data_IF_941504618455
#
_entry.id   IF_941504618455
#
_cell.length_a   1.000
_cell.length_b   1.000
_cell.length_c   1.000
_cell.angle_alpha   90.00
_cell.angle_beta   90.00
_cell.angle_gamma   90.00
#
_symmetry.space_group_name_H-M   'P 1'
#
loop_
_entity.id
_entity.type
_entity.pdbx_description
1 polymer ?
#
# COMPACT_ATOMS: atom_id res chain seq x y z
N UNK A 1 -11.56 -14.50 -1.11
CA UNK A 1 -10.39 -13.64 -2.09
C UNK A 1 -9.18 -13.90 -0.85
N UNK A 2 -9.27 -13.80 0.29
CA UNK A 2 -8.05 -13.56 1.12
C UNK A 2 -7.61 -15.26 1.18
N UNK A 3 -8.07 -16.18 0.93
CA UNK A 3 -7.41 -17.28 2.13
C UNK A 3 -6.19 -17.66 0.92
N UNK A 4 -5.88 -16.83 -0.57
CA UNK A 4 -4.71 -17.01 -1.17
C UNK A 4 -3.65 -16.61 -0.60
N UNK A 5 -4.04 -15.40 0.64
CA UNK A 5 -2.76 -14.96 1.63
C UNK A 5 -2.54 -15.70 2.72
N UNK A 6 -3.37 -16.63 2.89
CA UNK A 6 -3.65 -17.72 3.74
C UNK A 6 -2.64 -18.93 4.15
N UNK A 7 -2.24 -19.29 2.55
CA UNK A 7 -1.98 -20.57 1.97
C UNK A 7 -0.21 -20.90 2.91
N UNK A 8 0.17 -19.81 3.62
CA UNK A 8 1.38 -20.14 4.79
C UNK A 8 2.70 -20.25 4.02
N UNK A 9 2.75 -18.79 3.03
CA UNK A 9 3.56 -18.91 1.84
C UNK A 9 5.33 -18.67 2.87
N UNK A 10 5.93 -19.30 2.61
CA UNK A 10 7.41 -18.80 3.51
C UNK A 10 8.80 -18.75 2.13
N UNK A 11 9.23 -18.10 2.95
CA UNK A 11 11.20 -17.96 1.84
C UNK A 11 12.10 -18.57 2.67
N UNK A 12 13.15 -19.37 2.96
CA UNK A 12 14.06 -19.77 3.53
C UNK A 12 14.89 -19.26 3.56
N UNK A 13 16.18 -18.84 4.32
CA UNK A 13 17.05 -17.64 4.00
C UNK A 13 18.24 -18.01 3.12
N UNK A 14 18.36 -18.83 2.67
CA UNK A 14 19.49 -19.13 1.34
C UNK A 14 18.81 -18.40 0.32
N UNK A 15 17.77 -18.74 -0.45
CA UNK A 15 16.71 -18.22 -1.59
C UNK A 15 16.50 -16.81 -1.55
N UNK A 16 16.40 -16.05 0.04
CA UNK A 16 15.99 -14.88 0.11
C UNK A 16 17.00 -13.87 -0.07
N UNK A 17 18.41 -14.33 0.50
CA UNK A 17 20.03 -13.94 1.01
C UNK A 17 20.31 -13.99 -0.85
N UNK A 18 19.85 -14.85 -1.91
CA UNK A 18 20.27 -15.14 -3.11
C UNK A 18 19.69 -13.72 -4.05
N UNK A 19 17.93 -13.70 -3.83
CA UNK A 19 17.44 -13.13 -4.75
C UNK A 19 17.23 -11.48 -4.56
N UNK A 20 17.63 -11.01 -2.97
CA UNK A 20 17.98 -9.84 -2.78
C UNK A 20 18.43 -8.71 -3.56
N UNK A 21 19.86 -9.17 -3.16
CA UNK A 21 20.82 -8.11 -4.00
C UNK A 21 20.20 -7.79 -5.69
N UNK A 22 19.91 -8.90 -6.72
CA UNK A 22 19.35 -8.78 -7.66
C UNK A 22 18.20 -8.15 -7.78
N UNK A 23 17.26 -8.47 -7.03
CA UNK A 23 16.20 -7.59 -6.83
C UNK A 23 16.25 -5.88 -6.39
N UNK A 24 17.18 -5.94 -5.48
CA UNK A 24 17.60 -4.12 -4.99
C UNK A 24 17.97 -3.29 -6.38
N UNK A 25 19.04 -3.98 -7.08
CA UNK A 25 19.77 -3.60 -7.98
C UNK A 25 18.98 -3.23 -9.34
N UNK A 26 17.69 -4.30 -9.61
CA UNK A 26 16.90 -3.97 -10.55
C UNK A 26 15.91 -2.95 -10.13
N UNK A 27 15.44 -2.57 -8.80
CA UNK A 27 14.41 -1.38 -8.34
C UNK A 27 15.50 -0.45 -8.12
N UNK A 28 16.54 -0.31 -8.02
CA UNK A 28 17.16 1.02 -8.19
C UNK A 28 17.87 1.51 -9.55
N UNK A 29 18.24 0.78 -10.52
CA UNK A 29 17.41 1.02 -12.31
C UNK A 29 16.64 1.42 -12.77
N UNK A 30 15.25 0.71 -12.49
CA UNK A 30 14.31 1.13 -12.63
C UNK A 30 14.00 2.34 -11.73
N UNK A 31 13.93 2.70 -11.08
CA UNK A 31 13.73 3.89 -10.14
C UNK A 31 14.86 5.02 -10.79
N UNK A 32 15.97 4.96 -10.85
CA UNK A 32 16.23 5.82 -12.26
C UNK A 32 16.04 6.35 -13.48
N UNK A 33 15.58 4.90 -14.20
CA UNK A 33 14.90 5.39 -14.93
C UNK A 33 13.76 6.13 -15.23
N UNK A 34 12.59 5.56 -14.34
CA UNK A 34 12.00 6.65 -13.90
C UNK A 34 12.12 8.05 -13.83
N UNK A 35 13.15 8.40 -12.82
CA UNK A 35 13.41 9.94 -12.64
C UNK A 35 13.47 10.64 -14.02
N UNK A 36 14.80 9.66 -14.61
CA UNK A 36 15.34 10.18 -15.89
C UNK A 36 14.26 10.79 -16.85
N UNK A 37 13.00 9.69 -17.48
CA UNK A 37 12.30 10.04 -18.10
C UNK A 37 11.24 10.65 -17.48
N UNK A 38 10.83 11.34 -16.36
CA UNK A 38 9.88 12.05 -15.55
C UNK A 38 8.58 12.36 -16.88
N UNK A 39 8.05 10.79 -17.03
CA UNK A 39 6.70 10.97 -17.82
C UNK A 39 5.53 9.84 -16.57
N UNK A 40 5.52 9.98 -15.84
CA UNK A 40 4.58 9.74 -14.66
C UNK A 40 5.25 9.51 -13.03
N UNK A 41 4.05 9.72 -12.19
CA UNK A 41 4.36 9.27 -11.09
C UNK A 41 3.97 7.60 -10.66
N UNK A 42 4.82 7.39 -9.79
CA UNK A 42 4.30 6.25 -9.02
C UNK A 42 3.78 6.30 -7.42
N UNK A 43 2.48 5.69 -7.25
CA UNK A 43 1.81 5.91 -6.43
C UNK A 43 1.53 4.65 -5.42
N UNK A 44 2.14 4.56 -4.17
CA UNK A 44 2.39 3.45 -3.91
C UNK A 44 1.36 3.55 -2.58
N UNK A 45 0.21 2.43 -2.67
CA UNK A 45 -0.84 2.50 -1.17
C UNK A 45 -0.27 1.03 -0.15
N UNK A 46 -0.05 1.22 0.79
CA UNK A 46 0.09 0.08 2.05
C UNK A 46 -1.07 0.18 2.56
N UNK A 47 -1.88 -1.04 2.51
CA UNK A 47 -2.93 -1.29 3.29
C UNK A 47 -2.62 -2.86 4.12
N UNK A 48 -3.64 -2.77 5.02
CA UNK A 48 -3.63 -4.27 5.74
C UNK A 48 -3.95 -4.30 7.26
N UNK A 49 -3.78 -5.92 7.81
CA UNK A 49 -4.45 -6.02 9.03
C UNK A 49 -3.32 -5.67 9.59
N UNK A 50 -3.95 -4.95 11.35
CA UNK A 50 -2.70 -4.97 12.04
C UNK A 50 -1.58 -5.91 12.55
N UNK A 51 -0.41 -5.51 12.60
CA UNK A 51 0.81 -6.52 12.54
C UNK A 51 1.24 -7.15 11.42
N UNK A 52 0.53 -6.51 10.02
CA UNK A 52 0.84 -7.68 8.99
C UNK A 52 1.97 -7.47 8.21
N UNK A 53 2.93 -6.32 8.88
CA UNK A 53 4.84 -6.02 8.45
C UNK A 53 4.08 -4.92 7.13
N UNK A 54 3.06 -3.80 7.43
CA UNK A 54 2.93 -2.94 6.99
C UNK A 54 4.09 -1.32 6.98
N UNK A 55 4.70 -1.34 8.22
CA UNK A 55 5.76 -0.04 8.79
C UNK A 55 6.59 -0.81 7.95
N UNK A 56 7.28 -2.59 7.99
CA UNK A 56 8.55 -2.75 8.13
C UNK A 56 8.43 -3.31 6.54
N UNK A 57 7.77 -3.03 5.56
CA UNK A 57 7.64 -3.12 4.33
C UNK A 57 8.34 -1.62 3.66
N UNK A 58 7.33 -1.17 4.08
CA UNK A 58 7.85 0.64 3.34
C UNK A 58 9.06 0.76 4.28
N UNK A 59 9.65 1.07 5.75
CA UNK A 59 11.09 0.76 5.99
C UNK A 59 12.01 0.05 4.98
N UNK A 60 12.00 -1.35 4.41
CA UNK A 60 12.61 -2.21 3.38
C UNK A 60 12.28 -0.98 2.42
N UNK A 61 11.95 -0.65 1.71
CA UNK A 61 11.48 0.13 0.30
C UNK A 61 12.96 0.99 0.60
N UNK A 62 12.92 1.64 1.70
CA UNK A 62 13.32 2.90 1.66
C UNK A 62 14.43 2.59 1.97
N UNK A 63 15.60 1.55 2.42
CA UNK A 63 16.60 0.77 2.74
C UNK A 63 16.68 0.32 1.15
N UNK A 64 16.20 -0.02 0.35
CA UNK A 64 16.51 -0.83 -0.75
C UNK A 64 16.33 -0.07 -2.38
N UNK A 65 15.95 1.37 -2.01
CA UNK A 65 15.89 2.14 -3.05
C UNK A 65 16.38 3.42 -2.64
N UNK A 66 17.17 4.41 -3.79
CA UNK A 66 17.15 5.66 -3.47
C UNK A 66 16.25 6.75 -2.46
N UNK A 67 16.68 7.45 -1.72
CA UNK A 67 15.63 7.85 -0.88
C UNK A 67 15.44 9.66 -1.73
N UNK A 68 16.09 9.90 -2.18
CA UNK A 68 15.63 11.18 -2.93
C UNK A 68 14.60 10.97 -4.13
N UNK A 69 14.50 9.70 -4.22
CA UNK A 69 13.73 9.61 -5.69
C UNK A 69 12.25 8.84 -4.99
N UNK A 70 11.93 8.59 -3.63
CA UNK A 70 10.85 8.05 -2.82
C UNK A 70 10.99 8.57 -1.39
N UNK A 71 9.80 8.83 -1.18
CA UNK A 71 8.92 9.67 -0.11
C UNK A 71 8.01 8.90 0.72
N UNK A 72 7.92 8.52 1.88
CA UNK A 72 6.72 7.51 2.63
C UNK A 72 5.82 8.85 3.53
N UNK A 73 4.87 8.43 3.21
CA UNK A 73 3.49 9.51 4.29
C UNK A 73 2.95 8.53 5.40
N UNK A 74 2.99 8.73 6.65
CA UNK A 74 2.45 8.55 7.43
C UNK A 74 1.00 8.50 7.43
N UNK A 75 0.13 8.62 6.90
CA UNK A 75 -1.43 9.37 6.98
C UNK A 75 -2.41 8.50 8.10
N UNK A 76 -2.01 9.39 9.54
CA UNK A 76 -2.66 9.55 10.85
C UNK A 76 -4.11 9.83 10.68
N UNK A 77 -3.94 10.36 11.89
CA UNK A 77 -5.76 11.10 12.41
C UNK A 77 -5.51 12.06 11.82
N UNK A 78 -6.13 12.76 11.09
CA UNK A 78 -6.85 13.71 10.45
C UNK A 78 -6.46 15.10 11.42
N UNK A 79 -5.40 15.89 11.09
CA UNK A 79 -5.68 17.56 11.64
C UNK A 79 -6.48 18.32 11.66
N UNK A 80 -6.97 19.39 12.81
CA UNK A 80 -7.63 20.48 12.44
C UNK A 80 -7.77 20.72 10.76
N UNK A 81 -6.48 21.35 10.62
CA UNK A 81 -6.67 22.04 9.52
C UNK A 81 -6.74 20.74 7.83
N UNK A 82 -6.66 19.73 8.06
CA UNK A 82 -6.96 18.74 7.18
C UNK A 82 -9.06 18.40 7.52
N UNK A 83 -9.29 18.85 8.60
CA UNK A 83 -10.52 18.45 8.72
C UNK A 83 -11.63 19.61 8.59
N UNK A 84 -10.84 20.48 8.47
CA UNK A 84 -11.57 22.07 7.54
C UNK A 84 -11.67 21.63 6.06
N UNK A 85 -11.28 20.71 5.68
CA UNK A 85 -11.19 20.84 3.76
C UNK A 85 -12.16 19.31 3.70
N UNK A 86 -12.30 19.17 2.14
CA UNK A 86 -12.83 17.71 1.88
C UNK A 86 -11.84 16.77 2.05
N UNK A 87 -12.18 15.41 2.59
CA UNK A 87 -11.18 14.23 3.04
C UNK A 87 -9.74 14.19 2.14
N UNK A 88 -10.51 14.14 0.82
CA UNK A 88 -9.25 13.76 -0.33
C UNK A 88 -7.95 14.87 0.09
N UNK A 89 -8.44 15.93 0.04
CA UNK A 89 -7.30 16.84 0.16
C UNK A 89 -5.75 16.98 0.80
N UNK A 90 -5.59 16.35 1.87
CA UNK A 90 -4.74 15.82 2.45
C UNK A 90 -3.81 14.70 1.73
N UNK A 91 -4.45 13.94 0.87
CA UNK A 91 -3.73 13.10 -0.09
C UNK A 91 -3.33 13.70 -1.41
N UNK A 92 -4.21 14.61 -1.53
CA UNK A 92 -4.10 15.48 -2.66
C UNK A 92 -2.38 16.17 -2.86
N UNK A 93 -2.39 16.82 -1.31
CA UNK A 93 -0.80 17.35 -1.46
C UNK A 93 0.26 16.67 -1.03
N UNK A 94 0.13 15.50 -0.85
CA UNK A 94 1.26 14.95 -1.08
C UNK A 94 1.44 14.00 -2.28
N UNK A 95 0.79 13.79 -3.29
CA UNK A 95 0.96 13.53 -4.15
C UNK A 95 2.82 13.60 -5.01
N UNK A 96 3.21 12.40 -5.09
CA UNK A 96 4.84 12.90 -5.63
C UNK A 96 4.70 13.12 -7.19
N UNK A 97 5.55 14.43 -7.50
CA UNK A 97 5.22 14.65 -9.37
C UNK A 97 6.11 13.74 -10.00
N UNK A 98 5.74 13.57 -11.50
CA UNK A 98 6.14 12.84 -12.56
C UNK A 98 7.86 12.41 -12.16
N UNK A 99 8.41 11.07 -12.42
CA UNK A 99 9.83 10.57 -11.74
C UNK A 99 10.09 10.31 -10.15
N UNK A 100 8.94 10.39 -9.70
CA UNK A 100 9.00 9.96 -8.09
C UNK A 100 7.66 9.02 -7.70
N UNK A 101 8.72 8.42 -6.64
CA UNK A 101 7.59 7.25 -5.77
C UNK A 101 7.06 7.73 -4.79
N UNK A 102 5.68 7.80 -4.41
CA UNK A 102 5.42 8.44 -3.24
C UNK A 102 4.10 7.10 -2.28
N UNK A 103 4.82 6.64 -1.36
CA UNK A 103 4.31 5.69 -0.50
C UNK A 103 3.64 6.04 0.61
N UNK A 104 2.48 5.28 0.85
CA UNK A 104 1.16 5.70 1.38
C UNK A 104 1.12 4.63 2.61
N UNK A 105 1.45 5.10 3.81
CA UNK A 105 0.96 4.24 4.96
C UNK A 105 -0.19 4.80 5.78
N UNK A 106 -1.46 4.55 5.10
CA UNK A 106 -2.38 4.97 5.10
C UNK A 106 -3.37 5.54 4.07
N UNK A 107 -4.67 5.20 3.49
CA UNK A 107 -4.80 6.00 2.37
C UNK A 107 -6.34 5.98 2.59
N UNK A 108 -6.97 6.69 1.31
CA UNK A 108 -8.41 6.91 1.37
C UNK A 108 -9.45 6.00 1.99
N UNK A 109 -8.94 4.95 1.57
CA UNK A 109 -9.41 3.94 2.75
C UNK A 109 -9.76 3.38 3.95
N UNK A 110 -8.59 4.01 4.72
CA UNK A 110 -8.67 4.06 6.21
C UNK A 110 -9.82 4.77 7.04
N UNK A 111 -10.34 5.49 6.88
CA UNK A 111 -11.21 5.98 7.51
C UNK A 111 -12.41 4.97 6.82
N UNK A 112 -12.63 5.15 6.05
CA UNK A 112 -14.02 4.85 5.57
C UNK A 112 -14.54 3.07 6.22
N UNK A 113 -12.73 2.88 6.27
CA UNK A 113 -13.36 1.23 6.60
C UNK A 113 -12.94 1.30 7.93
N UNK A 114 -12.85 1.89 8.79
CA UNK A 114 -12.47 2.20 10.24
C UNK A 114 -13.67 2.57 10.77
N UNK A 115 -14.60 3.25 10.05
CA UNK A 115 -15.82 3.87 11.05
C UNK A 115 -16.93 3.17 10.45
N UNK A 116 -17.02 2.46 9.16
CA UNK A 116 -17.65 1.35 9.40
C UNK A 116 -17.62 -0.17 10.23
N UNK A 117 -16.40 -0.73 10.45
CA UNK A 117 -16.17 -1.50 11.95
C UNK A 117 -16.73 -0.74 12.91
N UNK A 118 -16.57 0.68 13.55
CA UNK A 118 -17.08 0.40 14.40
C UNK A 118 -18.14 1.45 14.75
N UNK A 119 -18.96 1.31 13.71
CA UNK A 119 -20.41 1.75 13.51
C UNK A 119 -20.62 2.81 13.74
N UNK A 120 -19.50 3.85 13.23
CA UNK A 120 -20.41 5.04 13.33
C UNK A 120 -20.60 5.53 11.60
N UNK A 121 -20.64 4.44 10.64
CA UNK A 121 -21.32 4.55 9.51
C UNK A 121 -21.93 3.94 8.94
N UNK A 122 -23.39 4.07 8.22
CA UNK A 122 -23.57 3.00 7.46
C UNK A 122 -23.02 2.65 6.04
N UNK A 123 -23.34 1.30 5.79
CA UNK A 123 -23.38 0.39 4.73
C UNK A 123 -23.10 1.73 3.40
N UNK A 124 -24.35 2.01 3.07
CA UNK A 124 -24.28 3.12 2.11
C UNK A 124 -23.24 4.34 2.25
N UNK A 125 -22.91 5.09 3.45
CA UNK A 125 -21.76 6.04 3.64
C UNK A 125 -20.03 5.14 3.10
N UNK A 126 -20.22 4.05 3.22
CA UNK A 126 -19.03 3.48 2.99
C UNK A 126 -19.35 3.30 1.47
N UNK A 127 -20.19 2.47 1.04
CA UNK A 127 -20.05 2.20 -1.01
C UNK A 127 -20.11 3.84 -1.74
N UNK A 128 -20.66 5.07 -1.09
CA UNK A 128 -20.09 6.01 -1.78
C UNK A 128 -19.00 6.69 -1.03
N UNK A 129 -18.24 6.30 -0.06
CA UNK A 129 -16.35 6.29 -0.05
C UNK A 129 -15.93 5.57 -1.41
N UNK A 130 -16.35 4.57 -1.57
CA UNK A 130 -15.49 3.40 -2.26
C UNK A 130 -15.62 4.14 -3.99
N UNK A 131 -16.75 4.55 -3.91
CA UNK A 131 -17.08 5.81 -5.41
C UNK A 131 -16.26 6.70 -5.12
N UNK A 132 -16.19 7.56 -4.34
CA UNK A 132 -15.01 8.35 -4.51
C UNK A 132 -13.74 8.12 -4.70
N UNK A 133 -13.25 7.18 -3.65
CA UNK A 133 -12.07 6.43 -4.05
C UNK A 133 -11.41 6.30 -5.59
N UNK A 134 -12.68 5.58 -6.38
CA UNK A 134 -12.86 4.87 -7.67
C UNK A 134 -12.62 6.04 -8.33
N UNK A 135 -13.23 7.26 -8.04
CA UNK A 135 -13.25 8.41 -9.15
C UNK A 135 -11.75 9.21 -9.16
N UNK A 136 -11.14 9.49 -7.83
CA UNK A 136 -10.14 9.68 -7.89
C UNK A 136 -8.65 8.98 -8.31
N UNK A 137 -8.52 7.51 -8.29
CA UNK A 137 -7.55 6.35 -8.56
C UNK A 137 -7.81 7.03 -10.06
N UNK A 138 -9.12 6.41 -10.80
CA UNK A 138 -9.43 6.98 -12.27
C UNK A 138 -9.11 8.45 -12.86
N UNK A 139 -8.83 9.20 -12.18
CA UNK A 139 -8.55 10.52 -12.88
C UNK A 139 -6.67 10.71 -12.57
N UNK A 140 -6.21 10.14 -10.95
CA UNK A 140 -4.75 9.66 -11.11
C UNK A 140 -4.17 8.65 -12.36
N UNK A 141 -4.79 7.52 -12.81
CA UNK A 141 -4.55 6.80 -14.10
C UNK A 141 -4.43 7.54 -15.22
N UNK A 142 -5.52 8.05 -15.82
CA UNK A 142 -6.26 8.99 -16.53
C UNK A 142 -5.11 9.75 -16.89
N UNK A 143 -4.34 10.90 -15.86
CA UNK A 143 -2.99 11.66 -15.79
C UNK A 143 -1.81 11.25 -16.03
N UNK A 144 -1.75 9.68 -15.68
CA UNK A 144 -0.89 8.57 -16.24
C UNK A 144 0.21 8.28 -14.97
N UNK A 145 -0.62 8.96 -13.99
CA UNK A 145 -0.27 7.73 -12.42
C UNK A 145 0.16 6.22 -12.40
N UNK A 146 1.15 5.46 -12.22
CA UNK A 146 1.72 4.10 -11.89
C UNK A 146 0.41 4.20 -10.61
N UNK A 147 -0.82 3.45 -10.38
CA UNK A 147 -1.04 3.35 -9.22
C UNK A 147 -1.05 1.89 -8.40
N UNK A 148 -0.14 1.59 -7.48
CA UNK A 148 -0.24 0.27 -6.87
C UNK A 148 -1.14 0.19 -5.62
N UNK A 149 -1.64 -1.14 -5.22
CA UNK A 149 -2.50 -0.87 -3.87
C UNK A 149 -2.21 -2.38 -3.42
N UNK A 150 -1.11 -2.36 -2.39
CA UNK A 150 -1.39 -3.98 -1.60
C UNK A 150 -2.16 -3.64 -0.27
N UNK A 151 -2.30 -5.16 -0.07
CA UNK A 151 -3.32 -5.12 1.12
C UNK A 151 -2.16 -6.36 1.51
N UNK A 152 -2.01 -6.47 2.91
CA UNK A 152 -0.83 -6.94 4.03
C UNK A 152 -1.73 -7.53 4.21
N UNK A 153 -2.06 -9.29 4.19
CA UNK A 153 -3.36 -9.95 5.08
C UNK A 153 -2.57 -11.21 6.26
N UNK A 154 -3.42 -10.90 7.34
CA UNK A 154 -2.76 -11.85 8.30
C UNK A 154 -4.25 -12.65 8.37
N UNK A 155 -4.35 -14.03 8.61
CA UNK A 155 -5.70 -14.63 9.57
C UNK A 155 -5.03 -14.20 10.38
N UNK A 156 -6.35 -14.60 11.53
CA UNK A 156 -6.84 -14.21 12.99
C UNK A 156 -5.79 -15.00 13.81
N UNK A 157 -5.56 -16.12 13.70
CA UNK A 157 -4.44 -16.71 14.48
C UNK A 157 -3.14 -16.21 14.26
N UNK A 158 -2.72 -15.83 13.09
CA UNK A 158 -1.36 -15.19 12.79
C UNK A 158 -1.34 -13.55 13.06
N UNK A 159 -2.49 -12.68 13.31
CA UNK A 159 -2.14 -11.37 13.97
C UNK A 159 -2.60 -11.90 15.29
N UNK A 160 -3.22 -12.65 16.14
CA UNK A 160 -2.61 -13.07 17.27
C UNK A 160 -1.43 -13.59 18.29
N UNK A 161 -0.98 -14.34 16.63
CA UNK A 161 0.58 -14.64 17.60
C UNK A 161 1.11 -13.62 17.09
N UNK A 162 1.49 -12.89 15.76
CA UNK A 162 2.41 -11.79 15.56
C UNK A 162 2.19 -10.51 16.71
N UNK A 163 1.06 -9.76 17.32
CA UNK A 163 0.55 -9.21 18.48
C UNK A 163 1.54 -9.66 19.54
N UNK A 164 1.44 -11.06 20.09
CA UNK A 164 1.84 -11.57 20.68
C UNK A 164 3.66 -11.64 21.17
N UNK A 165 3.96 -11.53 19.99
CA UNK A 165 5.65 -11.74 19.42
C UNK A 165 6.01 -10.34 19.55
N UNK A 166 5.42 -9.96 18.96
CA UNK A 166 5.72 -8.07 19.12
C UNK A 166 5.76 -7.16 20.28
N UNK A 167 4.66 -7.75 21.28
CA UNK A 167 4.88 -7.39 22.96
C UNK A 167 5.66 -8.31 23.76
N UNK A 168 6.15 -8.78 23.25
CA UNK A 168 7.00 -10.17 24.64
C UNK A 168 8.31 -9.32 24.37
N UNK A 169 8.66 -8.52 22.99
CA UNK A 169 10.11 -8.05 23.01
C UNK A 169 10.30 -6.64 23.00
N UNK A 170 11.64 -5.94 23.77
CA UNK A 170 11.61 -5.20 24.07
C UNK A 170 11.91 -3.71 23.12
N UNK A 171 12.33 -4.84 22.09
CA UNK A 171 12.94 -3.63 21.06
C UNK A 171 11.01 -3.28 19.97
N UNK A 172 10.28 -4.29 19.69
CA UNK A 172 9.36 -3.98 19.37
C UNK A 172 8.09 -4.11 20.30
N UNK A 173 7.79 -4.15 21.17
CA UNK A 173 6.66 -3.77 21.46
C UNK A 173 5.84 -2.67 22.07
N UNK A 174 6.79 -1.02 21.42
CA UNK A 174 6.17 0.07 21.38
C UNK A 174 5.42 -0.28 20.39
N UNK A 175 5.71 -1.31 19.19
CA UNK A 175 4.58 -1.15 18.11
C UNK A 175 3.52 -1.89 18.38
N UNK A 176 2.89 -2.21 19.64
CA UNK A 176 1.67 -2.70 20.22
C UNK A 176 1.41 -2.21 20.97
N UNK A 177 -0.12 -1.42 20.92
CA UNK A 177 -0.77 -0.36 21.46
C UNK A 177 -2.04 -1.34 22.11
N UNK A 178 -3.02 -0.65 22.90
CA UNK A 178 -3.98 -1.03 23.48
C UNK A 178 -4.86 -1.05 22.05
N UNK A 179 -5.06 -0.10 21.34
CA UNK A 179 -5.55 -0.03 20.16
C UNK A 179 -5.81 -1.05 19.51
N UNK A 180 -4.80 -1.70 19.03
CA UNK A 180 -4.47 -3.26 18.42
C UNK A 180 -5.34 -4.40 18.66
N UNK A 181 -5.21 -4.46 20.11
CA UNK A 181 -6.11 -5.26 20.52
C UNK A 181 -7.22 -5.18 20.67
N UNK A 182 -8.09 -4.18 20.69
CA UNK A 182 -9.49 -3.30 20.28
C UNK A 182 -9.98 -3.87 18.83
N UNK A 183 -9.16 -3.48 17.98
CA UNK A 183 -9.04 -3.80 16.59
C UNK A 183 -9.32 -5.49 16.49
N UNK A 184 -8.26 -6.41 17.60
CA UNK A 184 -8.03 -7.81 16.95
C UNK A 184 -9.60 -8.25 17.39
N UNK A 185 -10.19 -7.90 18.64
CA UNK A 185 -11.61 -8.33 18.69
C UNK A 185 -12.82 -8.14 18.11
N UNK A 186 -12.61 -7.01 16.76
CA UNK A 186 -13.23 -6.66 15.93
C UNK A 186 -13.17 -7.34 14.52
N UNK A 187 -11.82 -8.56 14.48
CA UNK A 187 -11.08 -9.44 13.28
C UNK A 187 -12.10 -9.56 12.61
N UNK A 188 -13.62 -9.74 12.67
CA UNK A 188 -14.29 -10.67 11.68
C UNK A 188 -14.92 -9.68 11.13
N UNK A 189 -15.44 -8.70 11.67
CA UNK A 189 -16.05 -7.40 11.52
C UNK A 189 -14.54 -6.52 10.23
N UNK A 190 -13.82 -6.28 10.62
CA UNK A 190 -12.72 -5.68 9.65
C UNK A 190 -12.91 -6.72 8.39
N UNK A 191 -12.28 -8.20 8.38
CA UNK A 191 -11.80 -9.26 7.24
C UNK A 191 -13.27 -9.02 6.49
N UNK A 192 -14.62 -8.52 7.13
CA UNK A 192 -15.75 -8.46 5.79
C UNK A 192 -15.86 -7.54 5.43
N UNK A 193 -15.62 -6.10 5.81
CA UNK A 193 -15.81 -4.97 5.74
C UNK A 193 -14.31 -4.71 4.57
N UNK A 194 -13.71 -5.10 4.85
CA UNK A 194 -12.27 -5.18 3.99
C UNK A 194 -12.17 -5.53 2.53
N UNK A 195 -12.88 -7.32 2.86
CA UNK A 195 -13.19 -7.59 1.58
C UNK A 195 -13.56 -7.18 0.58
N UNK A 196 -14.94 -6.22 1.06
CA UNK A 196 -16.34 -6.07 0.63
C UNK A 196 -15.14 -4.61 -0.09
N UNK A 197 -14.58 -3.81 0.27
CA UNK A 197 -13.62 -2.35 0.04
C UNK A 197 -12.87 -3.25 -1.31
N UNK A 198 -11.86 -4.01 -1.57
CA UNK A 198 -11.32 -4.32 -2.32
C UNK A 198 -11.89 -5.04 -3.29
N UNK A 199 -12.67 -5.96 -2.85
CA UNK A 199 -13.73 -6.36 -3.95
C UNK A 199 -14.14 -5.29 -5.07
N UNK A 200 -14.52 -4.12 -4.64
CA UNK A 200 -15.63 -3.24 -4.97
C UNK A 200 -14.88 -2.22 -5.92
N UNK A 201 -13.32 -2.19 -4.99
CA UNK A 201 -12.22 -1.02 -5.64
C UNK A 201 -11.19 -1.63 -6.53
N UNK A 202 -10.93 -2.87 -6.76
CA UNK A 202 -9.60 -3.62 -7.42
C UNK A 202 -10.39 -3.45 -9.19
N UNK A 203 -9.90 -2.23 -9.59
CA UNK A 203 -10.06 -1.80 -10.61
C UNK A 203 -9.18 -3.13 -11.91
N UNK A 204 -9.52 -2.93 -13.74
CA UNK A 204 -8.43 -3.19 -14.14
C UNK A 204 -7.04 -2.11 -14.20
N UNK A 205 -7.25 -0.55 -13.84
CA UNK A 205 -6.03 -0.19 -14.21
C UNK A 205 -5.75 0.09 -12.71
N UNK A 206 -6.25 -0.14 -12.02
CA UNK A 206 -6.01 -0.06 -10.40
C UNK A 206 -6.63 -1.28 -9.17
N UNK A 207 -5.37 -2.90 -9.61
CA UNK A 207 -5.64 -3.65 -8.92
C UNK A 207 -5.32 -3.75 -7.86
N UNK A 208 -5.73 -4.34 -6.45
CA UNK A 208 -5.28 -4.92 -4.91
C UNK A 208 -4.68 -6.08 -5.42
N UNK A 209 -3.33 -5.69 -5.05
CA UNK A 209 -2.61 -6.82 -4.84
C UNK A 209 -2.56 -7.21 -2.96
N UNK A 210 -3.14 -8.68 -3.30
CA UNK A 210 -3.04 -9.29 -1.89
C UNK A 210 -2.01 -10.08 -1.34
N UNK A 211 -0.87 -9.94 -0.45
CA UNK A 211 0.30 -10.65 -0.03
C UNK A 211 -0.05 -10.42 1.68
N UNK A 212 0.30 -12.12 1.49
CA UNK A 212 0.54 -12.96 2.83
C UNK A 212 1.54 -12.13 3.75
N UNK A 213 1.46 -11.44 5.13
CA UNK A 213 2.33 -10.29 5.85
C UNK A 213 2.72 -11.33 6.57
N UNK A 214 2.54 -12.44 6.80
CA UNK A 214 3.45 -13.57 8.17
C UNK A 214 4.73 -13.89 8.24
N UNK A 215 5.34 -14.36 6.82
CA UNK A 215 6.58 -14.81 6.71
C UNK A 215 7.04 -13.16 5.83
N UNK A 216 8.21 -12.44 6.68
CA UNK A 216 8.76 -11.47 6.02
C UNK A 216 10.15 -12.00 5.40
N UNK A 217 10.14 -12.54 4.67
CA UNK A 217 10.94 -12.88 3.54
C UNK A 217 9.92 -13.13 2.33
N UNK A 218 9.27 -13.23 2.30
CA UNK A 218 8.14 -13.57 1.35
C UNK A 218 7.11 -12.30 1.25
N UNK A 219 6.76 -11.05 1.78
CA UNK A 219 6.59 -10.47 2.12
C UNK A 219 7.19 -9.49 0.97
N UNK A 220 8.63 -9.51 2.00
CA UNK A 220 9.75 -8.64 1.00
C UNK A 220 10.25 -8.73 -0.94
N UNK A 221 10.06 -10.13 -0.92
CA UNK A 221 10.34 -10.34 -2.12
C UNK A 221 9.15 -10.04 -3.26
N UNK A 222 7.91 -10.90 -2.67
CA UNK A 222 6.45 -10.37 -3.27
C UNK A 222 6.42 -8.83 -3.41
N UNK A 223 6.54 -7.91 -2.76
CA UNK A 223 6.20 -6.48 -2.75
C UNK A 223 7.12 -5.98 -4.07
N UNK A 224 8.83 -6.37 -3.46
CA UNK A 224 9.63 -5.77 -4.37
C UNK A 224 9.58 -5.87 -5.90
N UNK A 225 8.92 -7.35 -6.01
CA UNK A 225 8.71 -7.72 -7.16
C UNK A 225 7.65 -7.10 -8.35
N UNK A 226 6.60 -7.21 -7.42
CA UNK A 226 5.33 -6.75 -8.24
C UNK A 226 5.93 -5.11 -8.35
N UNK A 227 6.64 -4.68 -7.38
CA UNK A 227 6.57 -2.82 -7.94
C UNK A 227 7.69 -3.13 -8.93
N UNK A 228 8.97 -3.32 -8.76
CA UNK A 228 9.28 -3.51 -9.97
C UNK A 228 8.61 -4.07 -11.65
N UNK A 229 7.99 -5.26 -11.62
CA UNK A 229 7.12 -5.83 -12.88
C UNK A 229 6.53 -4.59 -13.03
N UNK A 230 5.64 -3.56 -12.34
CA UNK A 230 4.56 -2.76 -12.92
C UNK A 230 5.42 -1.31 -13.62
N UNK A 231 6.82 -1.12 -12.38
CA UNK A 231 7.14 -0.20 -13.02
C UNK A 231 8.00 -0.41 -14.44
N UNK A 232 8.71 -1.13 -14.62
CA UNK A 232 9.31 -1.51 -15.77
C UNK A 232 8.34 -1.65 -16.93
N UNK A 233 6.99 -2.36 -16.63
CA UNK A 233 6.08 -2.88 -17.91
C UNK A 233 5.64 -1.13 -18.04
N UNK A 234 5.22 -0.27 -17.00
CA UNK A 234 5.31 1.36 -17.85
C UNK A 234 6.25 2.12 -18.44
N UNK A 235 6.87 1.83 -17.95
CA UNK A 235 8.34 2.14 -18.61
C UNK A 235 8.35 1.94 -20.21
N UNK A 236 8.37 0.32 -20.06
CA UNK A 236 7.83 0.56 -21.57
C UNK A 236 6.96 1.03 -22.52
N UNK A 237 5.86 0.78 -22.01
CA UNK A 237 4.69 1.55 -22.65
C UNK A 237 5.32 3.11 -23.29
N UNK A 238 5.69 3.57 -21.62
CA UNK A 238 5.87 4.98 -22.25
C UNK A 238 6.89 5.53 -22.94
N UNK A 239 7.87 4.66 -22.58
CA UNK A 239 9.03 4.69 -24.11
C UNK A 239 8.02 4.16 -25.30
N UNK A 240 7.14 3.29 -25.81
CA UNK A 240 6.23 3.59 -26.65
C UNK A 240 5.61 4.44 -27.38
N UNK A 241 5.29 5.08 -26.48
CA UNK A 241 4.05 6.22 -26.76
C UNK A 241 4.85 7.09 -26.66
N UNK A 242 5.73 8.05 -27.57
CA UNK A 242 6.33 9.26 -28.44
C UNK A 242 4.70 9.73 -28.51
N UNK A 243 3.83 10.75 -27.92
CA UNK A 243 3.08 11.35 -28.28
C UNK A 243 2.93 12.33 -27.37
N UNK A 244 3.57 13.78 -27.44
CA UNK A 244 3.18 14.67 -27.16
C UNK A 244 1.91 14.97 -26.15
N UNK A 245 1.81 15.70 -25.16
CA UNK A 245 1.22 15.58 -24.33
C UNK A 245 1.48 17.29 -23.57
N UNK A 246 0.80 18.28 -24.11
CA UNK A 246 1.03 19.26 -23.75
C UNK A 246 -0.14 19.08 -22.75
N UNK A 247 0.72 20.01 -21.28
CA UNK A 247 -0.79 19.98 -20.48
C UNK A 247 -2.06 21.00 -20.76
N UNK A 248 -2.78 20.64 -20.72
CA UNK A 248 -4.46 21.36 -21.01
C UNK A 248 -3.89 22.89 -20.89
N UNK A 249 -4.77 23.70 -21.11
CA UNK A 249 -4.72 25.31 -21.13
C UNK A 249 -4.84 25.56 -19.95
#
# INVERSE_FOLDING_TARGET
MFESAELGHKIDNATYDAEVPQLREALLEAQMDLAKLAKFPVIILVGGVDGAGRGETVNLLNEWMDPRFIQSHGMGEPSDEELDRPMMWRFWRELPPKGRIGVFLGSWYTWPILNRVSGKTKAADLDQSLDRAKRLEKMLVDEGALLLKFWLHLSKDKQEKRLKILEKDPKTRWRVTKRDWEHYKLYEKFHVVSESVMRHTSTAEAPWTIVEGFDARYRSLTVGKVILDAIRKRLEEAGKKTSEVSAPP
#
